data_IF_452830209163
#
_entry.id   IF_452830209163
#
_cell.length_a   1.000
_cell.length_b   1.000
_cell.length_c   1.000
_cell.angle_alpha   90.00
_cell.angle_beta   90.00
_cell.angle_gamma   90.00
#
_symmetry.space_group_name_H-M   'P 1'
#
loop_
_entity.id
_entity.type
_entity.pdbx_description
1 polymer ?
#
# COMPACT_ATOMS: atom_id res chain seq x y z
N UNK A 1 22.56 -14.39 -14.59
CA UNK A 1 22.29 -14.30 -16.29
C UNK A 1 22.20 -12.84 -16.14
N UNK A 2 22.59 -12.52 -17.65
CA UNK A 2 23.49 -11.33 -18.33
C UNK A 2 21.52 -10.56 -17.97
N UNK A 3 21.57 -9.45 -18.08
CA UNK A 3 20.79 -8.24 -17.90
C UNK A 3 19.99 -8.06 -19.13
N UNK A 4 19.30 -8.24 -19.37
CA UNK A 4 18.07 -8.27 -20.50
C UNK A 4 17.11 -7.23 -20.32
N UNK A 5 17.61 -5.96 -21.44
CA UNK A 5 17.13 -4.66 -21.41
C UNK A 5 15.70 -4.86 -22.35
N UNK A 6 15.70 -5.88 -23.69
CA UNK A 6 14.34 -5.80 -23.81
C UNK A 6 13.17 -6.63 -23.32
N UNK A 7 13.79 -7.64 -22.39
CA UNK A 7 12.50 -8.44 -21.71
C UNK A 7 12.43 -7.00 -20.58
N UNK A 8 13.34 -6.60 -20.09
CA UNK A 8 12.46 -5.52 -18.52
C UNK A 8 11.52 -4.37 -19.79
N UNK A 9 11.63 -3.77 -20.89
CA UNK A 9 11.13 -3.23 -21.46
C UNK A 9 9.48 -3.49 -21.74
N UNK A 10 9.50 -4.85 -22.32
CA UNK A 10 8.26 -5.41 -22.65
C UNK A 10 7.64 -5.89 -20.99
N UNK A 11 8.09 -6.12 -19.91
CA UNK A 11 7.58 -5.99 -18.40
C UNK A 11 7.12 -4.47 -17.79
N UNK A 12 7.56 -3.44 -18.27
CA UNK A 12 7.60 -1.98 -17.83
C UNK A 12 6.00 -1.39 -18.54
N UNK A 13 6.10 -2.21 -19.86
CA UNK A 13 4.39 -1.88 -20.88
C UNK A 13 3.68 -2.56 -20.09
N UNK A 14 3.77 -3.77 -19.47
CA UNK A 14 2.63 -4.64 -18.99
C UNK A 14 2.05 -4.39 -17.84
N UNK A 15 3.21 -3.90 -16.73
CA UNK A 15 2.76 -3.84 -15.31
C UNK A 15 1.85 -2.31 -15.35
N UNK A 16 1.85 -1.52 -15.69
CA UNK A 16 1.27 -0.67 -15.97
C UNK A 16 -0.21 -0.99 -16.05
N UNK A 17 -1.33 -0.73 -17.13
CA UNK A 17 -1.95 -1.97 -17.60
C UNK A 17 -2.76 -2.93 -16.00
N UNK A 18 -1.72 -3.94 -15.48
CA UNK A 18 -1.84 -4.43 -15.13
C UNK A 18 -2.31 -4.14 -13.54
N UNK A 19 -1.36 -3.33 -12.90
CA UNK A 19 -1.76 -2.29 -11.89
C UNK A 19 -2.80 -1.66 -11.51
N UNK A 20 -3.17 -0.91 -13.02
CA UNK A 20 -4.67 -0.50 -13.07
C UNK A 20 -5.82 -1.09 -12.33
N UNK A 21 -5.90 -2.60 -12.98
CA UNK A 21 -6.62 -3.46 -12.76
C UNK A 21 -6.91 -3.86 -11.36
N UNK A 22 -5.64 -4.00 -10.93
CA UNK A 22 -5.33 -4.85 -9.26
C UNK A 22 -5.69 -3.59 -8.48
N UNK A 23 -6.15 -2.27 -8.74
CA UNK A 23 -6.00 -1.17 -8.12
C UNK A 23 -7.60 -0.88 -8.21
N UNK A 24 -8.28 -0.59 -9.06
CA UNK A 24 -9.67 -1.05 -9.09
C UNK A 24 -10.18 -1.95 -8.32
N UNK A 25 -9.69 -3.18 -8.67
CA UNK A 25 -10.80 -4.00 -8.34
C UNK A 25 -10.61 -4.06 -6.61
N UNK A 26 -9.12 -3.81 -6.20
CA UNK A 26 -9.10 -3.75 -4.54
C UNK A 26 -9.48 -2.74 -4.24
N UNK A 27 -9.79 -1.37 -4.25
CA UNK A 27 -10.51 -0.20 -4.39
C UNK A 27 -12.23 -0.56 -4.24
N UNK A 28 -12.47 -1.78 -5.24
CA UNK A 28 -13.75 -1.83 -5.23
C UNK A 28 -14.40 -2.92 -4.56
N UNK A 29 -13.63 -3.77 -4.11
CA UNK A 29 -13.78 -4.30 -2.53
C UNK A 29 -13.80 -4.04 -1.68
N UNK A 30 -13.21 -2.97 -1.14
CA UNK A 30 -13.18 -2.54 0.05
C UNK A 30 -14.27 -1.28 0.26
N UNK A 31 -14.90 -1.05 -0.79
CA UNK A 31 -16.14 -0.53 -0.36
C UNK A 31 -17.21 -1.25 -0.08
N UNK A 32 -17.08 -2.28 -0.83
CA UNK A 32 -18.32 -3.43 -0.12
C UNK A 32 -18.36 -3.87 1.13
N UNK A 33 -17.05 -4.47 0.94
CA UNK A 33 -16.56 -4.59 2.81
C UNK A 33 -16.82 -3.48 3.84
N UNK A 34 -16.30 -2.20 3.34
CA UNK A 34 -17.24 -1.36 4.07
C UNK A 34 -18.43 -0.98 4.34
N UNK A 35 -19.39 -1.46 3.50
CA UNK A 35 -20.81 -1.37 3.70
C UNK A 35 -21.72 -2.73 4.41
N UNK A 36 -20.31 -3.90 4.64
CA UNK A 36 -20.31 -5.46 5.17
C UNK A 36 -20.11 -5.04 6.61
N UNK A 37 -19.14 -3.91 7.16
CA UNK A 37 -18.94 -3.97 8.26
C UNK A 37 -20.35 -2.64 9.00
N UNK A 38 -20.77 -1.89 8.35
CA UNK A 38 -21.88 -0.98 8.52
C UNK A 38 -23.10 -2.28 8.82
N UNK A 39 -23.31 -3.07 7.93
CA UNK A 39 -24.58 -4.00 8.41
C UNK A 39 -23.82 -4.43 9.71
N UNK A 40 -22.86 -5.15 10.24
CA UNK A 40 -22.25 -5.69 11.34
C UNK A 40 -22.39 -4.72 12.34
N UNK A 41 -22.33 -3.35 12.24
CA UNK A 41 -22.38 -2.44 13.27
C UNK A 41 -24.18 -2.20 13.67
N UNK A 42 -24.96 -1.95 12.74
CA UNK A 42 -26.52 -2.12 12.79
C UNK A 42 -26.50 -3.31 13.57
N UNK A 43 -26.32 -4.45 13.43
CA UNK A 43 -26.85 -5.94 13.90
C UNK A 43 -26.26 -5.85 15.64
N UNK A 44 -25.33 -5.19 15.87
CA UNK A 44 -24.45 -5.04 17.65
C UNK A 44 -23.47 -5.91 17.28
N UNK A 45 -23.16 -6.56 16.36
CA UNK A 45 -22.16 -7.65 16.17
C UNK A 45 -20.65 -6.67 16.15
N UNK A 46 -19.97 -5.85 17.10
CA UNK A 46 -18.78 -5.06 17.42
C UNK A 46 -17.63 -5.82 17.35
N UNK A 47 -17.67 -7.13 17.87
CA UNK A 47 -16.27 -8.28 17.56
C UNK A 47 -16.10 -7.95 16.13
N UNK A 48 -16.83 -8.85 15.51
CA UNK A 48 -17.18 -8.70 13.84
C UNK A 48 -16.38 -8.00 12.95
N UNK A 49 -17.05 -6.98 13.89
CA UNK A 49 -17.02 -5.63 12.65
C UNK A 49 -15.64 -5.14 13.09
N UNK A 50 -14.31 -5.44 14.02
CA UNK A 50 -13.45 -5.01 14.65
C UNK A 50 -12.65 -6.27 13.97
N UNK A 51 -12.25 -6.72 13.87
CA UNK A 51 -11.72 -8.16 13.05
C UNK A 51 -12.08 -7.80 11.57
N UNK A 52 -13.25 -7.35 10.88
CA UNK A 52 -13.14 -7.29 10.11
C UNK A 52 -12.60 -5.89 9.38
N UNK A 53 -12.69 -4.91 9.85
CA UNK A 53 -11.88 -3.10 10.10
C UNK A 53 -11.01 -3.75 9.94
N UNK A 54 -10.07 -4.39 10.39
CA UNK A 54 -8.44 -4.78 10.39
C UNK A 54 -8.29 -5.05 9.08
N UNK A 55 -9.06 -5.94 8.67
CA UNK A 55 -8.36 -6.13 6.77
C UNK A 55 -8.42 -4.94 6.04
N UNK A 56 -10.36 -4.50 6.23
CA UNK A 56 -9.87 -3.38 5.78
C UNK A 56 -8.87 -2.09 5.47
N UNK A 57 -8.24 -1.76 6.90
CA UNK A 57 -6.61 -1.04 7.32
C UNK A 57 -5.68 -1.44 6.50
N UNK A 58 -5.78 -2.91 6.38
CA UNK A 58 -4.85 -3.39 5.48
C UNK A 58 -4.73 -3.38 4.31
N UNK A 59 -6.05 -3.09 3.81
CA UNK A 59 -6.29 -3.42 2.54
C UNK A 59 -6.14 -1.48 1.75
N UNK A 60 -6.50 -0.63 2.34
CA UNK A 60 -6.08 0.59 2.31
C UNK A 60 -4.87 0.74 2.52
N UNK A 61 -4.19 0.60 2.93
CA UNK A 61 -2.38 0.47 3.07
C UNK A 61 -1.71 -0.19 1.88
N UNK A 62 -2.49 -0.98 1.59
CA UNK A 62 -2.30 -1.83 0.60
C UNK A 62 -2.24 -1.01 -0.79
N UNK A 63 -3.78 -0.85 -1.03
CA UNK A 63 -3.74 0.39 -2.21
C UNK A 63 -3.23 1.60 -1.93
N UNK A 64 -3.16 2.13 -1.06
CA UNK A 64 -1.97 3.59 -1.14
C UNK A 64 -0.49 2.82 -1.47
N UNK A 65 0.05 1.59 -1.27
CA UNK A 65 1.56 1.29 -1.37
C UNK A 65 1.60 1.21 -3.12
N UNK A 66 0.31 0.48 -3.15
CA UNK A 66 0.49 0.24 -4.81
C UNK A 66 0.27 1.77 -5.63
N UNK A 67 -0.34 2.72 -5.59
CA UNK A 67 -0.04 4.02 -5.92
C UNK A 67 1.04 4.50 -6.00
N UNK A 68 2.07 4.49 -4.62
CA UNK A 68 3.26 4.50 -5.04
C UNK A 68 4.86 3.79 -5.55
N UNK A 69 3.77 2.81 -5.72
CA UNK A 69 4.80 1.33 -6.56
C UNK A 69 4.48 2.21 -7.75
N UNK A 70 3.48 2.67 -8.19
CA UNK A 70 2.90 3.10 -9.92
C UNK A 70 3.52 3.79 -10.08
N UNK A 71 4.21 4.96 -9.32
CA UNK A 71 4.37 6.12 -9.58
C UNK A 71 6.34 5.72 -9.52
N UNK A 72 6.89 4.61 -8.83
CA UNK A 72 8.08 4.42 -8.80
C UNK A 72 8.32 3.69 -10.40
N UNK A 73 7.40 2.49 -10.55
CA UNK A 73 7.32 2.06 -12.20
C UNK A 73 7.53 3.14 -13.06
N UNK A 74 6.53 4.32 -12.85
CA UNK A 74 6.47 5.10 -14.20
C UNK A 74 8.06 6.06 -14.29
N UNK A 75 8.65 6.18 -12.84
CA UNK A 75 9.78 7.04 -13.27
C UNK A 75 10.90 5.95 -13.97
N UNK A 76 10.64 4.51 -13.55
CA UNK A 76 11.75 3.61 -13.62
C UNK A 76 11.50 3.75 -15.52
N UNK A 77 10.11 4.00 -16.18
CA UNK A 77 9.93 3.82 -17.29
C UNK A 77 10.26 5.07 -17.94
N UNK A 78 10.25 5.76 -17.63
CA UNK A 78 10.70 7.23 -18.76
C UNK A 78 11.95 7.49 -18.14
N UNK A 79 12.99 6.84 -17.17
CA UNK A 79 14.26 7.22 -16.93
C UNK A 79 15.08 6.01 -17.31
N UNK A 80 14.23 4.66 -18.28
CA UNK A 80 14.53 3.93 -18.52
C UNK A 80 16.02 3.47 -19.59
N UNK A 81 16.17 4.85 -20.55
CA UNK A 81 17.57 4.27 -20.87
C UNK A 81 18.75 4.45 -20.19
N UNK A 82 19.02 5.35 -18.94
CA UNK A 82 19.75 5.42 -18.04
C UNK A 82 20.14 3.83 -17.32
N UNK A 83 19.74 3.13 -17.55
CA UNK A 83 20.18 1.60 -16.99
C UNK A 83 20.84 0.70 -17.98
N UNK A 84 21.31 1.74 -19.46
CA UNK A 84 22.06 1.22 -20.09
C UNK A 84 23.81 1.36 -19.49
N UNK A 85 23.92 2.64 -18.74
CA UNK A 85 24.90 3.09 -18.29
C UNK A 85 25.85 2.00 -17.21
N UNK A 86 27.09 2.60 -17.39
CA UNK A 86 27.72 1.17 -16.48
C UNK A 86 27.40 1.56 -14.69
N UNK A 87 27.56 2.92 -14.53
CA UNK A 87 27.32 3.40 -13.31
C UNK A 87 25.68 3.98 -13.66
N UNK A 88 24.73 4.38 -12.50
CA UNK A 88 23.57 4.87 -12.65
C UNK A 88 23.77 5.90 -11.30
N UNK A 89 24.09 6.78 -11.64
CA UNK A 89 23.99 8.24 -10.68
C UNK A 89 22.86 8.74 -10.11
N UNK A 90 21.27 8.09 -10.80
CA UNK A 90 20.33 9.33 -10.78
C UNK A 90 19.96 8.52 -9.02
N UNK A 91 20.00 9.48 -8.09
CA UNK A 91 19.28 9.22 -6.97
C UNK A 91 18.01 8.68 -6.55
N UNK A 92 17.17 9.59 -8.00
CA UNK A 92 15.90 9.61 -7.76
C UNK A 92 15.19 8.00 -8.25
N UNK A 93 15.90 7.87 -9.12
CA UNK A 93 15.78 6.38 -9.70
C UNK A 93 16.29 5.05 -9.49
N UNK A 94 17.59 5.30 -8.51
CA UNK A 94 18.07 4.09 -7.52
C UNK A 94 16.87 3.74 -6.28
N UNK A 95 16.60 4.72 -5.56
CA UNK A 95 15.55 5.40 -4.50
C UNK A 95 14.06 4.44 -5.23
N UNK A 96 13.36 4.68 -6.65
CA UNK A 96 12.56 4.01 -7.25
C UNK A 96 13.05 2.56 -7.30
N UNK A 97 14.09 2.18 -7.83
CA UNK A 97 14.54 0.75 -7.78
C UNK A 97 14.59 0.03 -7.00
N UNK A 98 14.93 0.33 -5.42
CA UNK A 98 15.16 -0.21 -4.31
C UNK A 98 13.54 -0.79 -3.74
N UNK A 99 13.05 0.81 -4.03
CA UNK A 99 11.66 0.73 -3.47
C UNK A 99 10.72 -0.57 -4.53
N UNK A 100 10.75 -0.92 -5.55
CA UNK A 100 10.21 -2.22 -6.39
C UNK A 100 11.25 -3.71 -6.07
N UNK A 101 11.97 -3.00 -5.74
CA UNK A 101 12.52 -4.90 -5.29
C UNK A 101 12.18 -4.90 -3.46
N UNK A 102 12.23 -4.06 -3.11
CA UNK A 102 11.53 -4.51 -2.04
C UNK A 102 9.90 -4.35 -1.42
N UNK A 103 9.25 -3.74 -2.47
CA UNK A 103 7.57 -4.15 -2.71
C UNK A 103 7.06 -5.51 -3.12
N UNK A 104 8.10 -6.49 -3.84
CA UNK A 104 8.07 -6.93 -5.39
C UNK A 104 7.67 -8.68 -4.44
N UNK A 105 8.40 -8.92 -3.70
CA UNK A 105 7.86 -10.34 -2.98
C UNK A 105 6.55 -9.96 -2.24
N UNK A 106 6.09 -8.66 -1.56
CA UNK A 106 4.90 -8.58 -0.52
C UNK A 106 3.78 -8.38 -1.54
N UNK A 107 3.97 -7.92 -3.02
CA UNK A 107 2.59 -7.45 -3.80
C UNK A 107 2.22 -8.92 -4.71
N UNK A 108 2.81 -9.48 -4.33
CA UNK A 108 2.28 -11.06 -5.74
C UNK A 108 1.76 -10.81 -6.82
N UNK A 109 2.33 -9.31 -7.47
CA UNK A 109 2.20 -9.34 -8.44
C UNK A 109 3.05 -9.54 -9.41
N UNK A 110 2.54 -10.87 -11.04
CA UNK A 110 3.99 -11.50 -11.63
C UNK A 110 5.09 -10.42 -12.35
N UNK A 111 4.37 -9.69 -12.67
CA UNK A 111 5.22 -8.45 -13.80
C UNK A 111 6.29 -8.02 -13.01
N UNK A 112 5.72 -7.16 -11.51
CA UNK A 112 6.37 -6.60 -10.25
C UNK A 112 8.20 -7.62 -10.02
N UNK A 113 7.34 -8.74 -9.84
CA UNK A 113 8.63 -10.15 -9.64
C UNK A 113 9.63 -10.06 -10.81
N UNK A 114 8.95 -10.23 -11.78
CA UNK A 114 9.65 -10.21 -13.17
C UNK A 114 10.86 -9.11 -13.24
N UNK A 115 9.96 -7.89 -13.08
CA UNK A 115 11.04 -6.90 -13.40
C UNK A 115 11.93 -6.84 -11.93
N UNK A 116 11.44 -7.03 -10.57
CA UNK A 116 12.62 -6.71 -9.70
C UNK A 116 13.60 -7.89 -9.58
N UNK A 117 13.61 -8.99 -10.47
CA UNK A 117 14.49 -10.02 -10.59
C UNK A 117 15.72 -9.32 -11.95
N UNK A 118 15.13 -8.82 -12.93
CA UNK A 118 15.76 -8.21 -13.44
C UNK A 118 16.55 -7.13 -13.49
N UNK A 119 16.31 -6.28 -12.23
CA UNK A 119 16.90 -5.13 -11.88
C UNK A 119 17.98 -5.89 -10.78
N UNK A 120 17.80 -6.96 -10.08
CA UNK A 120 18.46 -7.71 -8.67
C UNK A 120 19.97 -8.19 -9.73
N UNK A 121 19.53 -8.62 -11.22
CA UNK A 121 20.39 -9.38 -12.19
C UNK A 121 21.73 -8.43 -12.53
N UNK A 122 20.63 -7.31 -12.28
CA UNK A 122 21.28 -5.69 -13.13
C UNK A 122 22.56 -4.83 -11.91
N UNK A 123 21.77 -5.00 -10.58
CA UNK A 123 22.80 -4.38 -9.52
C UNK A 123 23.54 -4.93 -8.76
N UNK A 124 23.17 -6.56 -8.70
CA UNK A 124 23.66 -8.09 -7.92
C UNK A 124 23.47 -7.28 -6.81
N UNK A 125 23.91 -8.94 -5.74
CA UNK A 125 23.33 -9.30 -4.72
C UNK A 125 23.86 -7.99 -3.51
N UNK A 126 24.73 -7.42 -3.67
CA UNK A 126 24.95 -6.38 -2.29
C UNK A 126 23.26 -5.32 -2.58
N UNK A 127 23.68 -4.59 -3.65
CA UNK A 127 22.17 -3.97 -3.67
C UNK A 127 20.99 -4.55 -3.73
N UNK A 128 20.52 -5.14 -3.54
CA UNK A 128 19.57 -6.28 -3.63
C UNK A 128 19.34 -6.50 -1.61
N UNK A 129 20.65 -6.65 -1.43
CA UNK A 129 20.39 -6.80 0.15
C UNK A 129 20.06 -5.39 0.84
N UNK A 130 20.84 -4.33 0.11
CA UNK A 130 20.54 -2.96 1.00
C UNK A 130 19.12 -2.77 0.70
N UNK A 131 18.64 -2.88 -0.42
CA UNK A 131 17.14 -2.62 -1.09
C UNK A 131 15.97 -3.34 0.32
N UNK A 132 16.67 -4.62 0.16
CA UNK A 132 15.50 -5.67 0.85
C UNK A 132 15.27 -5.41 2.39
N UNK A 133 16.52 -4.96 3.44
CA UNK A 133 16.62 -4.24 4.61
C UNK A 133 16.12 -2.54 4.57
N UNK A 134 16.00 -1.81 3.37
CA UNK A 134 16.30 -0.80 3.52
C UNK A 134 16.93 -0.16 4.23
N UNK A 135 18.25 -0.79 4.57
CA UNK A 135 19.72 -0.15 5.47
C UNK A 135 19.94 1.18 4.76
N UNK A 136 19.78 1.69 3.96
CA UNK A 136 20.31 3.28 3.77
C UNK A 136 18.92 4.47 3.46
N UNK A 137 17.69 3.45 4.22
CA UNK A 137 16.66 4.16 4.48
C UNK A 137 16.44 5.23 2.92
N UNK A 138 16.62 4.42 1.93
CA UNK A 138 16.44 5.62 0.76
C UNK A 138 14.80 4.75 0.06
N UNK A 139 14.44 4.02 0.70
CA UNK A 139 13.15 3.49 0.38
C UNK A 139 12.07 4.61 0.87
N UNK A 140 10.77 4.99 -0.13
CA UNK A 140 9.73 5.45 0.73
C UNK A 140 8.95 5.26 2.05
N UNK A 141 8.84 5.82 3.15
CA UNK A 141 8.50 5.60 4.57
C UNK A 141 7.44 5.18 4.57
N UNK A 142 6.84 5.70 3.63
CA UNK A 142 5.07 4.83 3.39
C UNK A 142 4.89 3.57 3.53
N UNK A 143 5.29 3.45 1.92
CA UNK A 143 5.46 2.30 1.12
C UNK A 143 6.18 1.27 2.34
N UNK A 144 7.48 1.53 2.61
CA UNK A 144 8.03 0.94 4.14
C UNK A 144 7.59 0.45 5.49
N UNK A 145 6.46 1.60 6.07
CA UNK A 145 5.37 1.12 7.06
C UNK A 145 4.47 0.45 6.55
N UNK A 146 3.83 0.80 5.63
CA UNK A 146 2.52 -0.11 5.14
C UNK A 146 2.57 -1.48 4.88
N UNK A 147 4.09 -1.75 4.62
CA UNK A 147 4.44 -3.79 4.12
C UNK A 147 5.25 -3.89 5.50
N UNK A 148 5.64 -2.94 6.50
CA UNK A 148 6.46 -3.52 7.87
C UNK A 148 5.25 -3.72 8.71
N UNK A 149 4.00 -3.13 8.61
CA UNK A 149 2.91 -3.03 9.54
C UNK A 149 3.02 -4.38 10.15
N UNK A 150 3.16 -5.06 11.54
CA UNK A 150 2.75 -6.37 12.40
C UNK A 150 1.31 -5.91 12.20
N UNK A 151 1.04 -4.96 13.28
CA UNK A 151 -0.47 -4.66 14.42
C UNK A 151 -0.87 -3.44 13.94
N UNK A 152 -2.00 -3.42 14.05
CA UNK A 152 -2.92 -2.60 13.88
C UNK A 152 -3.54 -2.13 15.17
N UNK A 153 -2.97 -0.31 15.45
CA UNK A 153 -3.09 0.02 16.49
C UNK A 153 -4.78 -0.03 16.66
N UNK A 154 -5.57 -0.45 17.93
CA UNK A 154 -6.36 -0.22 18.50
C UNK A 154 -7.22 0.87 18.32
N UNK A 155 -6.94 2.29 18.76
CA UNK A 155 -7.48 3.16 18.54
C UNK A 155 -7.59 3.42 17.01
N UNK A 156 -6.44 3.26 15.88
CA UNK A 156 -7.21 3.31 14.16
C UNK A 156 -8.21 2.26 14.24
N UNK A 157 -8.22 1.38 14.59
CA UNK A 157 -9.64 0.47 14.30
C UNK A 157 -10.48 1.11 14.72
N UNK A 158 -10.57 1.57 16.32
CA UNK A 158 -12.23 2.32 16.71
C UNK A 158 -12.26 3.60 15.89
N UNK A 159 -11.34 3.87 15.36
CA UNK A 159 -11.53 5.44 14.60
C UNK A 159 -12.28 5.20 13.46
N UNK A 160 -12.02 4.31 12.65
CA UNK A 160 -12.26 3.44 11.55
C UNK A 160 -13.46 3.03 11.25
N UNK A 161 -14.23 2.61 12.66
CA UNK A 161 -15.57 2.09 13.07
C UNK A 161 -16.70 2.82 13.12
N UNK A 162 -15.61 3.73 13.84
CA UNK A 162 -16.66 5.50 13.89
C UNK A 162 -16.79 6.64 12.58
N UNK A 163 -15.46 6.18 11.54
CA UNK A 163 -16.02 6.67 10.54
C UNK A 163 -16.68 6.02 9.54
N UNK A 164 -16.84 4.94 9.36
CA UNK A 164 -17.49 3.88 9.09
C UNK A 164 -19.31 3.88 9.68
N UNK A 165 -19.41 3.85 10.66
CA UNK A 165 -20.82 4.33 11.34
C UNK A 165 -21.50 5.92 10.75
N UNK A 166 -20.71 7.00 10.86
CA UNK A 166 -20.80 8.01 10.65
C UNK A 166 -21.20 8.23 9.23
N UNK A 167 -20.91 7.27 8.15
CA UNK A 167 -20.72 7.78 6.89
C UNK A 167 -21.82 6.75 6.40
N UNK A 168 -22.31 5.56 7.17
CA UNK A 168 -23.23 4.92 7.13
C UNK A 168 -24.72 5.44 8.08
N UNK A 169 -24.41 6.10 8.36
CA UNK A 169 -25.29 6.95 9.66
C UNK A 169 -26.16 5.54 10.47
N UNK A 170 -25.31 4.75 10.99
CA UNK A 170 -25.41 3.25 12.22
C UNK A 170 -25.00 4.25 13.43
N UNK A 171 -26.30 3.97 14.02
CA UNK A 171 -26.26 4.24 15.88
C UNK A 171 -26.19 3.22 16.17
N UNK A 172 -24.37 3.27 16.91
CA UNK A 172 -24.61 2.44 17.66
C UNK A 172 -23.31 2.76 18.71
N UNK A 173 -23.06 2.40 20.11
CA UNK A 173 -22.59 2.74 21.13
C UNK A 173 -21.40 3.58 21.00
N UNK A 174 -20.67 2.88 19.58
CA UNK A 174 -19.34 4.28 19.44
C UNK A 174 -19.54 5.43 18.64
N UNK A 175 -20.69 5.54 18.43
CA UNK A 175 -21.23 6.86 17.91
C UNK A 175 -21.51 7.77 19.27
N UNK A 176 -22.64 7.51 20.41
CA UNK A 176 -22.83 8.17 21.55
C UNK A 176 -21.51 8.50 22.23
N UNK A 177 -20.40 8.08 22.10
CA UNK A 177 -19.36 8.84 23.28
C UNK A 177 -19.21 10.45 22.25
N UNK A 178 -19.15 10.49 21.28
CA UNK A 178 -19.01 11.21 20.20
C UNK A 178 -20.03 12.78 20.99
N UNK A 179 -21.12 12.09 21.51
CA UNK A 179 -22.85 12.88 21.46
C UNK A 179 -22.71 13.27 22.98
N UNK A 180 -22.18 12.31 23.79
CA UNK A 180 -21.61 13.12 25.08
C UNK A 180 -20.59 13.66 24.74
N UNK A 181 -19.25 13.25 24.38
CA UNK A 181 -18.56 15.11 24.18
C UNK A 181 -18.43 15.99 23.75
N UNK A 182 -19.52 15.79 22.56
CA UNK A 182 -19.97 17.17 22.56
C UNK A 182 -20.93 17.78 23.11
N UNK A 183 -21.95 17.29 23.94
CA UNK A 183 -22.96 17.71 25.09
C UNK A 183 -22.08 18.30 26.13
N UNK A 184 -21.18 17.35 26.32
CA UNK A 184 -19.80 18.16 27.85
C UNK A 184 -19.77 19.41 26.61
N UNK A 185 -19.32 19.49 26.04
CA UNK A 185 -18.79 20.96 25.44
C UNK A 185 -19.72 22.02 25.09
N UNK A 186 -21.17 21.67 24.82
CA UNK A 186 -22.18 22.57 25.02
C UNK A 186 -22.70 22.91 25.86
N UNK A 187 -22.35 22.02 27.16
CA UNK A 187 -23.23 22.53 28.13
C UNK A 187 -21.84 23.37 28.98
N UNK A 188 -20.12 23.05 28.86
CA UNK A 188 -19.72 23.84 29.59
C UNK A 188 -19.00 24.74 28.81
N UNK A 189 -19.76 25.74 28.03
CA UNK A 189 -19.16 26.95 27.34
C UNK A 189 -20.63 27.93 27.34
#
# INVERSE_FOLDING_TARGET
MKFNKDKLKIQLNLVGPRMDIIHKKKVSLNIIAKNEIANLLEKGKINNARIKVETIIRDDFYIESLEILQLSLELLNSRYSLLNEKNVDDLALLSAIKTIIFAAPRCNIKEITKISEILQNRFGSKFTKLALKNADNDINEKIYHNFTLKCIDKNLIDHYLEEIATMYKVDCELTQKIQVLLYFIIIFK
#
